data_IF_104582368360
#
_entry.id   IF_104582368360
#
_cell.length_a   1.000
_cell.length_b   1.000
_cell.length_c   1.000
_cell.angle_alpha   90.00
_cell.angle_beta   90.00
_cell.angle_gamma   90.00
#
_symmetry.space_group_name_H-M   'P 1'
#
loop_
_entity.id
_entity.type
_entity.pdbx_description
1 polymer ?
#
# COMPACT_ATOMS: atom_id res chain seq x y z
N UNK A 1 2.78 -0.15 -43.35
CA UNK A 1 2.84 0.92 -42.61
C UNK A 1 3.24 -0.49 -40.91
N UNK A 2 4.23 -0.16 -39.75
CA UNK A 2 4.63 -0.76 -38.80
C UNK A 2 3.07 -1.53 -38.45
N UNK A 3 3.10 -3.02 -37.87
CA UNK A 3 1.80 -3.24 -37.69
C UNK A 3 1.81 -2.86 -36.14
N UNK A 4 2.75 -2.91 -35.34
CA UNK A 4 3.14 -2.19 -33.81
C UNK A 4 3.81 -0.90 -33.50
N UNK A 5 2.93 -0.19 -33.17
CA UNK A 5 3.90 1.75 -32.44
C UNK A 5 4.09 1.47 -31.38
N UNK A 6 5.41 1.66 -30.81
CA UNK A 6 5.95 1.87 -29.49
C UNK A 6 5.97 3.18 -29.35
N UNK A 7 5.30 3.64 -27.74
CA UNK A 7 5.96 5.05 -27.18
C UNK A 7 6.99 5.35 -25.98
N UNK A 8 7.97 5.94 -25.96
CA UNK A 8 7.83 6.30 -24.27
C UNK A 8 7.75 7.97 -24.10
N UNK A 9 7.13 8.36 -22.88
CA UNK A 9 7.03 9.54 -23.14
C UNK A 9 7.17 10.20 -21.50
N UNK A 10 8.05 10.88 -20.99
CA UNK A 10 8.02 11.29 -19.92
C UNK A 10 6.62 12.66 -19.43
N UNK A 11 5.89 12.42 -18.65
CA UNK A 11 4.86 13.35 -17.81
C UNK A 11 5.64 14.38 -17.09
N UNK A 12 6.94 13.80 -16.66
CA UNK A 12 7.43 14.75 -15.65
C UNK A 12 7.19 14.13 -14.05
N UNK A 13 5.56 13.06 -13.92
CA UNK A 13 5.20 12.62 -12.71
C UNK A 13 5.62 11.22 -13.16
N UNK A 14 6.12 10.70 -14.04
CA UNK A 14 6.66 9.66 -14.41
C UNK A 14 7.28 8.95 -15.59
N UNK A 15 7.10 7.68 -16.15
CA UNK A 15 7.37 7.31 -17.91
C UNK A 15 6.31 6.61 -17.86
N UNK A 16 5.70 6.93 -19.28
CA UNK A 16 4.77 5.96 -19.92
C UNK A 16 5.35 5.26 -20.80
N UNK A 17 5.33 4.03 -20.86
CA UNK A 17 5.48 3.34 -22.28
C UNK A 17 4.54 2.46 -22.92
N UNK A 18 3.91 3.19 -24.06
CA UNK A 18 3.08 3.28 -24.86
C UNK A 18 3.54 1.64 -25.87
N UNK A 19 2.29 1.06 -26.13
CA UNK A 19 2.07 0.16 -27.57
C UNK A 19 0.37 0.26 -27.99
N UNK A 20 0.56 0.53 -29.49
CA UNK A 20 -0.58 0.13 -30.40
C UNK A 20 -0.52 -0.58 -31.05
N UNK A 21 -1.77 -1.27 -31.79
CA UNK A 21 -1.90 -2.35 -32.33
C UNK A 21 -2.37 -1.38 -33.38
N UNK A 22 -1.80 -1.19 -34.91
CA UNK A 22 -2.60 -0.53 -35.58
C UNK A 22 -3.44 -0.38 -36.46
N UNK A 23 -3.97 -1.81 -36.88
CA UNK A 23 -4.93 -2.19 -37.04
C UNK A 23 -5.91 -2.88 -36.25
N UNK A 24 -5.57 -2.88 -35.01
CA UNK A 24 -7.30 -2.80 -34.04
C UNK A 24 -7.69 -1.71 -33.60
N UNK A 25 -6.31 -0.87 -33.26
CA UNK A 25 -6.91 0.63 -32.60
C UNK A 25 -6.84 0.36 -31.01
N UNK A 26 -5.88 -1.21 -30.72
CA UNK A 26 -6.06 -1.14 -29.08
C UNK A 26 -4.54 -0.71 -28.66
N UNK A 27 -4.74 -0.57 -27.38
CA UNK A 27 -3.52 0.30 -26.69
C UNK A 27 -2.98 -0.12 -25.09
N UNK A 28 -2.54 -0.06 -25.16
CA UNK A 28 -1.58 -0.65 -23.37
C UNK A 28 -0.61 0.42 -23.06
N UNK A 29 -0.33 0.66 -21.88
CA UNK A 29 0.25 1.74 -21.52
C UNK A 29 0.37 1.37 -20.08
N UNK A 30 1.75 1.43 -19.73
CA UNK A 30 2.60 0.88 -18.24
C UNK A 30 2.86 2.43 -17.82
N UNK A 31 2.41 2.69 -16.39
CA UNK A 31 2.70 3.87 -16.24
C UNK A 31 3.88 3.49 -15.18
N UNK A 32 4.77 3.98 -14.90
CA UNK A 32 5.22 3.77 -13.42
C UNK A 32 6.16 5.40 -13.04
N UNK A 33 5.31 5.81 -12.07
CA UNK A 33 5.65 7.47 -11.30
C UNK A 33 6.86 7.17 -11.24
N UNK A 34 8.06 8.44 -10.97
CA UNK A 34 8.99 9.12 -10.83
C UNK A 34 9.13 8.80 -9.75
N UNK A 35 8.36 8.71 -8.68
CA UNK A 35 8.44 9.04 -7.33
C UNK A 35 7.81 7.49 -6.48
N UNK A 36 8.22 6.71 -7.54
CA UNK A 36 7.10 4.99 -6.72
C UNK A 36 8.23 4.55 -6.28
N UNK A 37 7.44 4.23 -5.22
CA UNK A 37 8.35 3.53 -3.89
C UNK A 37 9.81 4.05 -3.25
N UNK A 38 9.94 4.74 -3.87
CA UNK A 38 11.22 5.60 -3.57
C UNK A 38 11.51 4.83 -2.11
N UNK A 39 12.99 4.74 -1.72
CA UNK A 39 13.43 4.37 -0.63
C UNK A 39 13.22 2.68 -0.03
N UNK A 40 12.00 2.37 -0.79
CA UNK A 40 11.43 0.83 -0.22
C UNK A 40 12.13 -0.33 -1.49
N UNK A 41 12.01 -1.28 -0.84
CA UNK A 41 12.74 -2.68 -1.64
C UNK A 41 11.94 -3.09 -2.92
N UNK A 42 10.74 -2.01 -3.41
CA UNK A 42 10.22 -2.08 -4.54
C UNK A 42 10.98 -1.32 -5.59
N UNK A 43 11.63 -0.16 -5.38
CA UNK A 43 12.00 0.87 -6.29
C UNK A 43 13.50 -0.15 -7.51
N UNK A 44 14.14 -0.83 -6.54
CA UNK A 44 15.06 -1.86 -7.56
C UNK A 44 14.03 -2.31 -8.82
N UNK A 45 13.63 -3.05 -8.23
CA UNK A 45 12.39 -4.04 -8.93
C UNK A 45 11.47 -3.50 -10.04
N UNK A 46 11.13 -2.65 -9.71
CA UNK A 46 10.19 -1.33 -10.61
C UNK A 46 10.77 -0.76 -11.82
N UNK A 47 12.47 -0.67 -11.14
CA UNK A 47 13.20 0.02 -12.61
C UNK A 47 13.57 -1.61 -12.99
N UNK A 48 13.89 -2.22 -12.90
CA UNK A 48 14.07 -3.42 -13.86
C UNK A 48 12.74 -3.97 -14.79
N UNK A 49 11.54 -4.01 -14.16
CA UNK A 49 9.93 -3.37 -15.61
C UNK A 49 10.47 -2.62 -16.20
N UNK A 50 10.57 -1.45 -15.94
CA UNK A 50 10.64 -0.11 -16.50
C UNK A 50 11.90 -0.30 -17.82
N UNK A 51 13.08 -0.74 -17.44
CA UNK A 51 14.21 -1.15 -18.52
C UNK A 51 14.48 -2.45 -19.54
N UNK A 52 13.00 -3.59 -18.69
CA UNK A 52 12.43 -4.49 -19.95
C UNK A 52 11.91 -4.37 -20.58
N UNK A 53 10.78 -3.38 -20.51
CA UNK A 53 9.54 -2.98 -21.24
C UNK A 53 9.91 -2.19 -22.41
N UNK A 54 11.05 -0.94 -22.09
CA UNK A 54 11.79 -0.28 -22.77
C UNK A 54 12.52 -0.93 -23.90
N UNK A 55 13.02 -2.25 -23.25
CA UNK A 55 13.94 -3.08 -24.34
C UNK A 55 12.80 -4.61 -25.45
N UNK A 56 11.69 -4.35 -24.51
CA UNK A 56 10.72 -5.07 -24.94
C UNK A 56 10.02 -4.42 -26.56
N UNK A 57 10.33 -3.14 -25.86
CA UNK A 57 9.68 -1.98 -27.16
C UNK A 57 10.43 -2.09 -28.37
N UNK A 58 12.20 -1.98 -28.35
CA UNK A 58 12.61 -1.63 -28.91
C UNK A 58 12.71 -3.62 -30.12
N UNK A 59 12.78 -4.68 -29.10
CA UNK A 59 11.67 -5.96 -29.71
C UNK A 59 11.59 -5.76 -30.72
N UNK A 60 9.89 -5.17 -30.48
CA UNK A 60 8.87 -4.97 -31.42
C UNK A 60 9.20 -3.73 -32.16
N UNK A 61 9.89 -2.99 -32.45
CA UNK A 61 10.15 -1.90 -33.21
C UNK A 61 11.01 -2.96 -34.03
N UNK A 62 12.24 -3.52 -34.45
CA UNK A 62 12.57 -4.10 -34.85
C UNK A 62 12.46 -5.00 -35.79
N UNK A 63 11.55 -6.09 -34.64
CA UNK A 63 10.74 -7.03 -35.63
C UNK A 63 9.31 -7.03 -36.46
N UNK A 64 8.85 -5.92 -35.62
CA UNK A 64 7.61 -5.24 -36.64
C UNK A 64 8.31 -4.42 -38.04
N UNK A 65 9.35 -4.01 -38.32
CA UNK A 65 10.46 -3.88 -39.38
C UNK A 65 10.85 -4.72 -40.30
N UNK A 66 10.65 -6.10 -40.12
CA UNK A 66 11.25 -7.07 -40.38
C UNK A 66 10.64 -8.31 -41.09
N UNK A 67 9.59 -8.73 -40.07
CA UNK A 67 8.81 -9.83 -39.91
C UNK A 67 7.36 -9.76 -40.64
N UNK A 68 7.02 -9.96 -41.92
CA UNK A 68 5.56 -10.15 -41.57
C UNK A 68 4.86 -10.95 -40.52
N UNK A 69 3.56 -10.43 -40.81
CA UNK A 69 2.40 -10.22 -39.33
C UNK A 69 2.38 -11.80 -38.54
N UNK A 70 2.32 -12.42 -39.27
CA UNK A 70 2.08 -14.07 -38.82
C UNK A 70 3.11 -14.63 -38.16
N UNK A 71 4.79 -14.28 -39.07
CA UNK A 71 6.10 -14.65 -38.48
C UNK A 71 6.30 -13.70 -36.74
N UNK A 72 6.07 -12.22 -36.99
CA UNK A 72 5.89 -11.79 -36.00
C UNK A 72 5.44 -12.34 -34.47
N UNK A 73 4.06 -12.24 -34.92
CA UNK A 73 3.46 -13.07 -33.58
C UNK A 73 4.10 -14.20 -33.21
N UNK A 74 4.59 -15.10 -33.63
CA UNK A 74 5.10 -16.06 -33.06
C UNK A 74 6.64 -15.76 -32.25
N UNK A 75 7.11 -14.91 -33.33
CA UNK A 75 8.57 -14.50 -32.53
C UNK A 75 8.47 -13.56 -31.64
N UNK A 76 7.29 -12.87 -31.24
CA UNK A 76 7.20 -11.93 -29.92
C UNK A 76 6.96 -12.47 -29.10
N UNK A 77 5.80 -13.79 -29.28
CA UNK A 77 5.70 -14.92 -28.28
C UNK A 77 6.66 -15.40 -27.74
N UNK A 78 8.10 -15.55 -28.67
CA UNK A 78 9.27 -16.84 -27.96
C UNK A 78 9.89 -15.15 -27.01
N UNK A 79 10.28 -14.10 -28.02
CA UNK A 79 11.08 -13.58 -27.49
C UNK A 79 10.80 -12.27 -26.43
N UNK A 80 9.56 -11.36 -26.10
CA UNK A 80 9.09 -10.92 -25.39
C UNK A 80 9.38 -11.33 -23.67
N UNK A 81 8.55 -12.68 -23.74
CA UNK A 81 9.02 -13.68 -22.29
C UNK A 81 10.23 -13.56 -22.06
N UNK A 82 11.50 -13.85 -22.78
CA UNK A 82 12.88 -13.78 -22.73
C UNK A 82 13.10 -12.76 -21.79
N UNK A 83 12.87 -11.61 -22.00
CA UNK A 83 13.45 -10.23 -22.01
C UNK A 83 12.29 -10.06 -20.38
N UNK A 84 11.53 -10.14 -20.00
CA UNK A 84 10.19 -9.75 -19.26
C UNK A 84 10.14 -10.65 -18.12
N UNK A 85 10.40 -11.92 -17.99
CA UNK A 85 9.81 -13.01 -17.50
C UNK A 85 11.39 -12.57 -15.92
N UNK A 86 11.89 -12.91 -16.28
CA UNK A 86 12.62 -12.45 -14.83
C UNK A 86 12.67 -11.31 -14.42
N UNK A 87 12.42 -10.17 -14.27
CA UNK A 87 12.06 -8.94 -14.06
C UNK A 87 10.82 -8.46 -13.41
N UNK A 88 10.13 -9.47 -14.30
CA UNK A 88 8.30 -9.69 -13.66
C UNK A 88 8.34 -10.42 -12.39
N UNK A 89 8.71 -11.40 -12.33
CA UNK A 89 8.26 -12.22 -11.70
C UNK A 89 9.25 -11.63 -10.42
N UNK A 90 10.53 -11.13 -10.67
CA UNK A 90 11.07 -10.49 -9.25
C UNK A 90 10.53 -9.49 -8.59
N UNK A 91 9.70 -8.64 -9.26
CA UNK A 91 9.01 -7.74 -8.87
C UNK A 91 7.85 -8.08 -8.23
N UNK A 92 7.03 -8.86 -9.04
CA UNK A 92 5.91 -9.87 -8.44
C UNK A 92 5.66 -10.23 -7.06
N UNK A 93 7.07 -11.14 -6.71
CA UNK A 93 7.89 -11.84 -5.59
C UNK A 93 8.11 -10.65 -4.40
N UNK A 94 8.72 -9.86 -4.86
CA UNK A 94 8.63 -8.62 -3.91
C UNK A 94 7.94 -8.17 -3.79
N UNK A 95 6.78 -7.59 -4.23
CA UNK A 95 4.89 -7.49 -3.86
C UNK A 95 4.72 -7.68 -2.75
N UNK A 96 4.64 -9.10 -3.07
CA UNK A 96 4.35 -10.35 -2.17
C UNK A 96 4.95 -10.35 -0.82
N UNK A 97 6.55 -9.90 -0.29
CA UNK A 97 7.10 -9.78 0.23
C UNK A 97 6.64 -8.57 1.23
N UNK A 98 7.01 -7.70 0.42
CA UNK A 98 6.81 -6.39 1.38
C UNK A 98 5.44 -5.92 1.70
N UNK A 99 4.28 -6.58 1.18
CA UNK A 99 2.89 -6.60 1.45
C UNK A 99 2.97 -7.64 2.45
N UNK A 100 3.45 -8.77 2.62
CA UNK A 100 3.32 -10.04 3.56
C UNK A 100 3.92 -9.15 4.71
N UNK A 101 5.01 -8.89 4.86
CA UNK A 101 5.86 -7.77 5.87
C UNK A 101 5.17 -6.78 6.23
N UNK A 102 4.52 -5.87 5.88
CA UNK A 102 3.52 -4.81 5.99
C UNK A 102 2.76 -5.23 7.00
N UNK A 103 1.54 -5.89 6.06
CA UNK A 103 0.99 -6.85 6.49
C UNK A 103 0.48 -7.52 8.14
N UNK A 104 1.39 -8.42 8.24
CA UNK A 104 1.99 -8.71 9.83
C UNK A 104 2.32 -7.67 10.87
N UNK A 105 2.95 -6.56 10.41
CA UNK A 105 2.73 -5.36 11.35
C UNK A 105 1.46 -4.75 11.61
N UNK A 106 0.69 -4.47 10.52
CA UNK A 106 -0.17 -3.60 10.70
C UNK A 106 -1.29 -4.99 11.81
N UNK A 107 -1.83 -6.37 11.17
CA UNK A 107 -2.32 -6.62 11.88
C UNK A 107 -1.82 -7.22 13.44
N UNK A 108 -0.77 -6.99 13.71
CA UNK A 108 -0.53 -7.00 14.91
C UNK A 108 -0.56 -5.55 15.93
N UNK A 109 -0.34 -4.35 15.46
CA UNK A 109 -0.98 -3.15 15.30
C UNK A 109 -2.45 -2.96 16.00
N UNK A 110 -3.12 -3.47 15.31
CA UNK A 110 -4.95 -3.60 14.91
C UNK A 110 -5.15 -4.57 16.03
N UNK A 111 -4.80 -5.39 16.05
CA UNK A 111 -5.23 -6.49 17.46
C UNK A 111 -4.62 -5.88 18.81
N UNK A 112 -6.01 -5.87 19.42
CA UNK A 112 -6.07 -5.49 20.97
C UNK A 112 -4.83 -7.23 21.85
N UNK A 113 -3.64 -6.60 22.69
CA UNK A 113 -2.97 -7.32 23.70
C UNK A 113 -4.21 -8.05 24.56
N UNK A 114 -4.19 -9.79 24.32
CA UNK A 114 -5.20 -10.43 25.48
C UNK A 114 -5.08 -9.34 26.61
N UNK A 115 -6.65 -9.87 27.11
CA UNK A 115 -6.98 -8.70 28.49
C UNK A 115 -6.38 -9.39 29.78
N UNK A 116 -6.04 -8.49 30.61
CA UNK A 116 -5.74 -9.12 32.14
C UNK A 116 -6.33 -8.73 32.82
N UNK A 117 -6.45 -9.54 34.17
CA UNK A 117 -7.03 -9.09 35.43
C UNK A 117 -6.66 -7.52 35.19
N UNK A 118 -6.03 -6.67 35.43
CA UNK A 118 -5.68 -5.30 35.73
C UNK A 118 -6.60 -4.36 34.28
N UNK A 119 -6.11 -4.98 33.36
CA UNK A 119 -7.02 -4.54 32.46
C UNK A 119 -8.42 -4.41 32.19
N UNK A 120 -9.41 -5.66 32.33
CA UNK A 120 -10.52 -6.15 32.20
C UNK A 120 -11.15 -4.78 32.59
N UNK A 121 -11.25 -4.42 33.97
CA UNK A 121 -12.46 -2.95 34.28
C UNK A 121 -12.14 -2.15 33.36
N UNK A 122 -11.53 -1.38 32.80
CA UNK A 122 -10.96 -0.44 32.52
C UNK A 122 -11.81 -0.76 30.57
N UNK A 123 -10.71 -1.62 30.36
CA UNK A 123 -11.79 -2.08 28.54
C UNK A 123 -13.48 -1.99 29.09
N UNK A 124 -14.13 -2.81 30.02
CA UNK A 124 -15.73 -2.65 30.65
C UNK A 124 -15.77 -1.58 30.52
N UNK A 125 -15.61 -0.98 31.52
CA UNK A 125 -15.74 0.64 31.63
C UNK A 125 -15.83 1.39 30.59
N UNK A 126 -15.35 0.94 29.82
CA UNK A 126 -14.70 2.17 28.52
C UNK A 126 -16.30 1.67 27.50
N UNK A 127 -16.41 0.14 27.07
CA UNK A 127 -17.39 -0.32 26.43
C UNK A 127 -18.72 0.48 26.58
N UNK A 128 -18.79 0.39 28.13
CA UNK A 128 -20.51 0.92 29.10
C UNK A 128 -20.47 2.26 28.73
N UNK A 129 -19.53 3.30 28.62
CA UNK A 129 -19.37 4.49 28.04
C UNK A 129 -19.50 4.79 27.36
N UNK A 130 -18.79 4.34 26.14
CA UNK A 130 -19.00 4.29 24.84
C UNK A 130 -20.81 4.30 24.34
N UNK A 131 -21.27 2.88 24.68
CA UNK A 131 -22.71 2.25 24.66
C UNK A 131 -23.69 3.59 24.71
N UNK A 132 -23.48 4.40 25.76
CA UNK A 132 -24.19 5.08 26.71
C UNK A 132 -23.98 6.71 25.87
N UNK A 133 -22.65 6.85 25.14
CA UNK A 133 -22.21 8.42 24.42
C UNK A 133 -23.11 7.97 23.18
N UNK A 134 -23.33 6.60 22.29
CA UNK A 134 -24.03 6.37 21.32
C UNK A 134 -25.62 6.52 21.49
N UNK A 135 -25.82 6.15 22.68
CA UNK A 135 -27.18 5.95 23.03
C UNK A 135 -27.84 7.44 23.82
N UNK A 136 -26.46 8.43 24.02
CA UNK A 136 -27.15 9.58 23.82
C UNK A 136 -27.46 10.34 22.88
N UNK A 137 -26.46 10.15 21.61
CA UNK A 137 -26.09 10.96 20.30
C UNK A 137 -27.69 10.39 19.68
N UNK A 138 -28.41 9.52 19.76
CA UNK A 138 -29.76 8.89 19.08
C UNK A 138 -30.32 10.49 18.93
N UNK A 139 -30.39 11.21 19.20
CA UNK A 139 -31.51 12.60 19.21
C UNK A 139 -30.38 14.06 18.60
N UNK A 140 -29.00 13.88 18.37
CA UNK A 140 -28.10 14.72 17.43
C UNK A 140 -28.16 14.79 16.50
N UNK A 141 -28.11 15.75 15.82
CA UNK A 141 -27.33 15.68 14.07
C UNK A 141 -26.13 14.87 14.05
N UNK A 142 -26.61 13.98 13.34
CA UNK A 142 -25.28 13.37 12.41
C UNK A 142 -24.00 13.89 12.78
N UNK A 143 -23.43 15.10 12.22
CA UNK A 143 -22.27 15.90 11.99
C UNK A 143 -21.71 16.11 13.59
N UNK A 144 -22.57 16.73 14.53
CA UNK A 144 -22.71 16.68 16.16
C UNK A 144 -21.85 15.51 16.93
N UNK A 145 -22.63 14.41 16.38
CA UNK A 145 -22.26 12.84 17.00
C UNK A 145 -20.77 12.74 16.18
N UNK A 146 -20.42 12.68 15.37
CA UNK A 146 -19.32 12.13 14.52
C UNK A 146 -18.22 12.98 15.43
N UNK A 147 -18.36 14.86 15.09
CA UNK A 147 -17.08 15.50 16.32
C UNK A 147 -17.25 15.09 17.27
N UNK A 148 -18.40 14.31 18.38
CA UNK A 148 -18.13 13.81 19.65
C UNK A 148 -17.21 12.74 19.79
N UNK A 149 -17.57 12.04 19.04
CA UNK A 149 -17.24 10.68 19.03
C UNK A 149 -15.27 10.93 18.83
N UNK A 150 -15.34 11.29 17.84
CA UNK A 150 -13.51 11.95 17.42
C UNK A 150 -12.89 11.80 18.72
N UNK A 151 -13.71 13.19 18.84
CA UNK A 151 -12.80 13.62 20.42
C UNK A 151 -12.96 12.81 21.95
N UNK A 152 -13.92 12.06 21.70
CA UNK A 152 -13.86 10.91 22.93
C UNK A 152 -12.79 9.90 22.27
N UNK A 153 -12.28 9.63 21.36
CA UNK A 153 -11.06 8.95 20.43
C UNK A 153 -10.28 9.62 21.37
N UNK A 154 -9.75 11.07 20.77
CA UNK A 154 -8.35 11.70 20.76
C UNK A 154 -8.15 12.19 22.47
N UNK A 155 -9.18 11.43 23.48
CA UNK A 155 -8.94 11.85 25.08
C UNK A 155 -8.65 10.09 25.74
N UNK A 156 -9.02 8.71 24.83
CA UNK A 156 -8.66 7.76 25.15
C UNK A 156 -7.14 7.19 25.37
N UNK A 157 -7.20 6.37 26.43
CA UNK A 157 -5.64 6.09 26.47
C UNK A 157 -5.80 4.55 25.61
N UNK A 158 -4.58 3.49 25.95
CA UNK A 158 -4.22 2.34 25.55
C UNK A 158 -5.31 1.48 25.44
N UNK A 159 -5.69 1.30 26.91
CA UNK A 159 -6.53 0.19 27.43
C UNK A 159 -8.05 0.59 26.94
N UNK A 160 -8.59 2.09 26.83
CA UNK A 160 -9.37 2.42 26.62
C UNK A 160 -9.91 2.02 25.18
N UNK A 161 -9.40 2.15 24.41
CA UNK A 161 -9.22 1.57 23.06
C UNK A 161 -8.79 0.61 22.74
N UNK A 162 -7.82 -0.01 23.64
CA UNK A 162 -8.37 -1.90 23.25
C UNK A 162 -9.35 -2.59 23.26
N UNK A 163 -10.26 -1.85 24.16
CA UNK A 163 -11.76 -2.58 24.52
C UNK A 163 -12.38 -2.11 23.78
N UNK A 164 -12.68 -0.80 22.98
CA UNK A 164 -13.30 -0.69 22.35
C UNK A 164 -13.20 -1.59 21.11
N UNK A 165 -11.84 -1.23 20.36
CA UNK A 165 -11.45 -2.58 19.16
C UNK A 165 -11.76 -4.04 19.68
N UNK A 166 -11.47 -4.75 21.08
CA UNK A 166 -12.03 -5.93 21.19
C UNK A 166 -13.33 -6.40 20.80
N UNK A 167 -14.26 -5.31 21.81
CA UNK A 167 -15.97 -5.60 21.69
C UNK A 167 -16.23 -5.36 20.03
N UNK A 168 -15.31 -4.74 19.18
CA UNK A 168 -15.98 -4.38 17.77
C UNK A 168 -16.80 -3.46 17.64
N UNK A 169 -16.79 -2.36 19.09
CA UNK A 169 -17.30 -1.37 18.61
C UNK A 169 -17.25 -0.44 17.69
N UNK A 170 -16.20 -0.29 17.13
CA UNK A 170 -15.98 0.34 15.84
C UNK A 170 -16.79 0.14 14.61
N UNK A 171 -17.28 -1.10 14.80
CA UNK A 171 -18.24 -1.48 13.25
C UNK A 171 -19.02 -0.63 13.08
N UNK A 172 -19.77 0.31 14.44
CA UNK A 172 -20.88 1.05 15.05
C UNK A 172 -20.79 2.12 13.95
N UNK A 173 -19.29 2.98 13.64
CA UNK A 173 -19.35 4.02 13.64
C UNK A 173 -19.15 4.25 12.11
N UNK A 174 -19.35 5.86 12.03
CA UNK A 174 -18.58 6.03 10.39
C UNK A 174 -17.49 5.55 10.09
N UNK A 175 -17.23 5.60 8.64
CA UNK A 175 -16.08 4.72 8.57
C UNK A 175 -14.30 5.60 8.44
N UNK A 176 -15.11 7.09 8.65
CA UNK A 176 -14.06 8.35 8.40
C UNK A 176 -13.96 8.48 10.37
N UNK A 177 -14.71 8.12 11.02
CA UNK A 177 -14.64 8.11 12.75
C UNK A 177 -13.96 6.94 13.14
N UNK A 178 -14.63 5.43 12.57
CA UNK A 178 -13.56 4.14 13.16
C UNK A 178 -12.43 4.21 12.34
N UNK A 179 -11.95 4.80 11.61
CA UNK A 179 -10.77 5.04 10.67
C UNK A 179 -9.77 6.08 11.90
N UNK A 180 -9.97 6.96 12.01
CA UNK A 180 -9.62 7.95 13.12
C UNK A 180 -9.20 7.19 14.78
N UNK A 181 -10.19 7.00 14.76
CA UNK A 181 -9.78 5.83 16.10
C UNK A 181 -9.10 4.65 16.13
N UNK A 182 -8.88 4.05 15.02
CA UNK A 182 -7.78 2.84 14.99
C UNK A 182 -6.73 3.42 14.80
N UNK A 183 -6.53 4.52 13.82
CA UNK A 183 -5.63 5.11 13.79
C UNK A 183 -4.39 5.52 14.80
N UNK A 184 -5.14 5.82 16.22
CA UNK A 184 -4.78 6.34 17.16
C UNK A 184 -4.70 5.15 18.16
N UNK A 185 -5.11 4.00 18.08
CA UNK A 185 -5.08 2.86 18.48
C UNK A 185 -3.58 2.50 18.18
N UNK A 186 -3.05 1.91 16.70
CA UNK A 186 -1.78 1.11 16.16
C UNK A 186 -1.49 2.60 16.53
N UNK A 187 -1.09 3.83 16.74
CA UNK A 187 -0.31 4.79 17.42
C UNK A 187 0.60 4.36 18.38
N UNK A 188 -0.77 4.20 19.53
CA UNK A 188 -0.67 4.39 21.25
C UNK A 188 0.19 2.66 20.99
N UNK A 189 -0.18 1.75 20.18
CA UNK A 189 -0.02 0.33 20.53
C UNK A 189 1.83 0.05 19.76
N UNK A 190 2.04 1.37 18.75
CA UNK A 190 3.40 1.10 18.38
C UNK A 190 4.28 1.92 19.40
N UNK A 191 3.86 2.78 20.16
CA UNK A 191 4.96 4.23 21.05
C UNK A 191 4.56 2.99 22.21
N UNK A 192 3.69 2.28 22.73
CA UNK A 192 3.74 1.14 23.64
C UNK A 192 5.03 -0.08 23.52
N UNK A 193 4.73 -0.49 22.58
CA UNK A 193 6.03 -1.73 21.98
C UNK A 193 7.03 -0.94 22.17
N UNK A 194 7.40 -0.50 20.97
CA UNK A 194 8.71 -0.01 20.69
C UNK A 194 9.79 1.14 21.81
N UNK A 195 8.49 1.05 22.98
CA UNK A 195 8.94 1.85 24.55
C UNK A 195 9.14 3.62 23.63
N UNK A 196 8.91 3.99 22.98
CA UNK A 196 9.09 5.33 22.45
C UNK A 196 8.84 6.87 23.57
N UNK A 197 8.55 6.36 24.19
CA UNK A 197 8.17 7.05 25.90
C UNK A 197 9.93 7.15 26.61
N UNK A 198 10.67 6.44 26.03
CA UNK A 198 11.92 6.67 26.57
C UNK A 198 12.66 7.68 25.95
N UNK A 199 12.46 7.60 24.58
CA UNK A 199 12.99 8.68 23.59
C UNK A 199 12.75 9.69 23.97
N UNK A 200 11.76 10.57 24.13
CA UNK A 200 10.93 11.65 24.53
C UNK A 200 11.06 11.84 26.03
N UNK A 201 11.92 12.08 26.50
CA UNK A 201 12.05 12.72 28.09
C UNK A 201 12.14 14.44 27.67
N UNK A 202 11.23 14.97 29.00
CA UNK A 202 10.81 16.57 29.08
C UNK A 202 12.38 17.08 29.36
N UNK A 203 12.99 17.75 28.65
CA UNK A 203 13.99 18.94 28.70
C UNK A 203 13.68 19.49 29.90
N UNK A 204 14.76 19.21 31.13
CA UNK A 204 14.97 20.10 32.35
C UNK A 204 15.06 21.18 32.19
N UNK A 205 14.44 22.20 32.76
CA UNK A 205 14.43 23.65 32.54
C UNK A 205 14.77 24.41 34.10
N UNK A 206 14.59 25.58 33.90
CA UNK A 206 14.79 26.16 35.23
C UNK A 206 13.58 26.70 36.30
N UNK A 207 12.43 26.05 35.97
CA UNK A 207 11.28 26.40 36.00
C UNK A 207 11.14 24.49 36.08
N UNK A 208 11.74 23.50 35.62
CA UNK A 208 11.22 22.62 36.12
C UNK A 208 12.45 21.28 36.01
N UNK A 209 13.61 21.39 37.21
CA UNK A 209 15.12 21.30 37.04
C UNK A 209 15.48 19.28 37.08
N UNK A 210 14.00 18.64 36.90
CA UNK A 210 14.08 17.77 37.70
C UNK A 210 13.09 16.77 36.86
N UNK A 211 12.65 17.46 35.46
CA UNK A 211 11.76 17.10 34.37
C UNK A 211 11.70 15.07 34.03
N UNK A 212 10.84 14.26 34.99
CA UNK A 212 10.53 13.47 35.07
C UNK A 212 9.38 12.33 33.95
N UNK A 213 9.08 13.49 33.45
CA UNK A 213 7.93 13.42 32.29
C UNK A 213 8.43 12.89 31.06
N UNK A 214 7.32 12.47 30.07
CA UNK A 214 8.15 12.60 29.04
C UNK A 214 7.43 13.69 27.99
N UNK A 215 7.26 13.67 26.91
CA UNK A 215 6.51 14.61 25.48
C UNK A 215 6.15 13.75 25.09
N UNK A 216 4.81 14.04 25.45
CA UNK A 216 3.89 12.97 24.58
C UNK A 216 3.52 13.58 23.89
N UNK A 217 3.74 14.76 23.26
CA UNK A 217 3.34 14.95 21.75
C UNK A 217 4.24 14.67 21.07
N UNK A 218 5.65 15.03 21.03
CA UNK A 218 7.19 14.34 20.47
C UNK A 218 6.51 12.97 20.13
N UNK A 219 6.28 12.21 21.26
CA UNK A 219 5.99 11.06 20.99
C UNK A 219 4.98 10.36 19.88
N UNK A 220 3.76 11.33 20.06
CA UNK A 220 2.92 10.60 19.32
C UNK A 220 2.63 11.19 17.89
N UNK A 221 3.76 12.29 17.99
CA UNK A 221 3.84 12.66 16.52
C UNK A 221 4.98 11.76 15.55
N UNK A 222 5.67 11.01 16.69
CA UNK A 222 6.65 9.95 15.68
C UNK A 222 5.36 8.70 15.55
N UNK A 223 4.48 8.37 16.67
CA UNK A 223 3.76 7.31 16.01
C UNK A 223 3.15 7.49 15.30
N UNK A 224 2.48 8.74 14.86
CA UNK A 224 1.41 9.42 13.83
C UNK A 224 2.25 9.23 12.73
N UNK A 225 3.14 9.33 12.38
CA UNK A 225 4.08 9.39 11.25
C UNK A 225 4.56 7.56 11.26
N UNK A 226 4.78 6.82 11.99
CA UNK A 226 4.66 5.76 11.49
C UNK A 226 3.13 4.79 10.70
N UNK A 227 1.61 5.49 11.38
CA UNK A 227 0.83 4.57 11.13
C UNK A 227 0.61 4.86 9.65
N UNK A 228 0.58 6.78 9.70
CA UNK A 228 0.77 7.60 8.17
C UNK A 228 1.53 6.70 6.71
N UNK A 229 3.19 6.02 7.56
CA UNK A 229 4.06 5.57 6.33
C UNK A 229 3.37 4.15 6.35
N UNK A 230 2.61 3.82 7.32
CA UNK A 230 2.20 1.92 6.85
C UNK A 230 1.22 2.74 6.09
N UNK A 231 0.31 3.09 5.89
CA UNK A 231 -1.28 3.35 5.17
C UNK A 231 -0.66 3.62 3.81
N UNK A 232 0.54 4.85 3.63
CA UNK A 232 0.97 5.00 2.19
C UNK A 232 1.82 3.60 1.47
N UNK A 233 2.72 2.84 2.66
CA UNK A 233 2.87 2.01 2.02
C UNK A 233 1.50 0.98 1.60
N UNK A 234 0.55 1.03 2.07
CA UNK A 234 -0.86 0.20 1.56
C UNK A 234 -0.82 0.46 -0.21
N UNK A 235 -0.78 1.86 -0.56
CA UNK A 235 -1.26 2.42 -1.60
C UNK A 235 0.05 1.96 -2.80
N UNK A 236 1.24 2.02 -1.97
CA UNK A 236 2.77 1.32 -2.79
C UNK A 236 2.15 0.40 -2.82
N UNK A 237 1.87 -0.88 -2.69
CA UNK A 237 1.61 -2.09 -2.72
C UNK A 237 0.24 -2.22 -3.98
N UNK A 238 -0.52 -1.08 -3.59
CA UNK A 238 -1.61 -1.25 -4.74
C UNK A 238 -1.46 -0.73 -6.22
N UNK A 239 -0.38 0.32 -6.09
CA UNK A 239 0.18 1.31 -7.25
C UNK A 239 1.26 0.00 -8.16
N UNK A 240 1.73 -1.07 -7.45
CA UNK A 240 2.50 -2.02 -8.12
C UNK A 240 1.93 -2.89 -8.55
N UNK A 241 0.78 -3.58 -7.78
CA UNK A 241 -0.33 -4.80 -8.23
C UNK A 241 -0.74 -4.57 -9.74
N UNK A 242 -0.95 -2.64 -10.40
CA UNK A 242 -1.41 -2.23 -11.26
C UNK A 242 -0.82 -2.14 -12.01
N UNK A 243 1.08 -1.49 -11.70
CA UNK A 243 1.91 -1.99 -12.74
C UNK A 243 2.32 -3.58 -13.34
N UNK A 244 1.84 -4.46 -12.52
CA UNK A 244 1.82 -5.47 -12.85
C UNK A 244 0.80 -6.41 -13.98
N UNK A 245 -0.22 -5.55 -13.86
CA UNK A 245 -1.57 -5.54 -14.52
C UNK A 245 -1.80 -5.07 -15.84
N UNK A 246 -0.99 -3.64 -15.88
CA UNK A 246 -0.77 -2.77 -17.01
C UNK A 246 0.85 -3.77 -17.62
N UNK A 247 1.42 -4.12 -17.39
CA UNK A 247 2.43 -5.41 -18.37
C UNK A 247 1.90 -6.39 -18.73
N UNK A 248 0.98 -7.57 -17.89
CA UNK A 248 0.07 -8.08 -18.55
C UNK A 248 -0.58 -7.70 -20.05
N UNK A 249 -1.34 -6.81 -19.70
CA UNK A 249 -2.01 -6.05 -20.41
C UNK A 249 -1.12 -5.87 -21.83
N UNK A 250 0.16 -4.68 -21.69
CA UNK A 250 1.22 -4.30 -22.55
C UNK A 250 1.56 -5.66 -23.62
N UNK A 251 1.53 -7.02 -22.64
CA UNK A 251 2.35 -8.41 -23.37
C UNK A 251 1.47 -9.09 -23.93
N UNK A 252 0.24 -8.75 -23.68
CA UNK A 252 -0.89 -9.37 -24.36
C UNK A 252 -1.41 -8.97 -25.85
N UNK A 253 -1.09 -7.50 -26.10
CA UNK A 253 -1.61 -6.81 -27.12
C UNK A 253 -0.27 -7.16 -27.93
N UNK A 254 0.74 -7.63 -27.53
CA UNK A 254 1.47 -7.40 -27.97
C UNK A 254 1.97 -8.92 -28.66
N UNK A 255 1.94 -9.33 -28.03
CA UNK A 255 1.90 -11.09 -28.42
C UNK A 255 0.23 -11.53 -29.23
N UNK A 256 -0.92 -10.72 -29.39
CA UNK A 256 -2.13 -11.33 -29.74
C UNK A 256 -2.65 -11.85 -28.91
N UNK A 257 -2.71 -12.26 -27.70
CA UNK A 257 -3.13 -13.27 -26.96
C UNK A 257 -3.58 -12.63 -25.98
N UNK A 258 -4.46 -13.86 -25.39
CA UNK A 258 -5.43 -13.62 -24.13
C UNK A 258 -4.54 -13.28 -22.94
N UNK A 259 -5.06 -12.15 -21.81
CA UNK A 259 -4.36 -11.94 -20.52
C UNK A 259 -3.85 -12.95 -19.42
N UNK A 260 -4.77 -14.26 -19.32
CA UNK A 260 -4.01 -15.31 -18.79
C UNK A 260 -2.94 -15.94 -19.73
N UNK A 261 -2.91 -15.69 -21.14
CA UNK A 261 -1.80 -16.53 -21.87
C UNK A 261 -0.74 -15.70 -21.47
N UNK A 262 -0.72 -14.30 -21.61
CA UNK A 262 0.27 -13.64 -21.49
C UNK A 262 0.56 -13.81 -20.43
N UNK A 263 0.31 -13.46 -19.05
CA UNK A 263 0.32 -14.00 -17.53
C UNK A 263 1.37 -15.52 -17.30
N UNK A 264 0.77 -16.54 -18.47
CA UNK A 264 1.14 -17.76 -17.97
C UNK A 264 2.83 -17.63 -18.85
N UNK A 265 2.81 -17.06 -19.73
CA UNK A 265 4.18 -16.49 -20.64
C UNK A 265 5.02 -15.61 -19.74
N UNK A 266 5.01 -15.49 -18.91
CA UNK A 266 5.76 -14.31 -17.99
C UNK A 266 5.89 -15.31 -16.77
N UNK A 267 4.70 -16.33 -16.11
CA UNK A 267 4.86 -16.93 -15.40
C UNK A 267 5.29 -18.75 -15.30
N UNK A 268 5.61 -19.33 -16.66
CA UNK A 268 5.55 -19.89 -16.58
C UNK A 268 7.23 -20.84 -16.38
N UNK A 269 7.45 -21.80 -15.46
CA UNK A 269 9.11 -22.24 -15.23
C UNK A 269 9.64 -22.66 -16.75
N UNK A 270 10.95 -22.07 -16.96
CA UNK A 270 11.62 -22.19 -18.08
C UNK A 270 11.59 -23.72 -17.98
N UNK A 271 10.98 -24.32 -18.67
CA UNK A 271 11.55 -25.71 -18.98
C UNK A 271 12.60 -26.20 -19.57
N UNK A 272 13.38 -27.01 -18.37
CA UNK A 272 14.65 -26.90 -18.30
C UNK A 272 14.97 -28.13 -19.71
#
# INVERSE_FOLDING_TARGET
>A
MPVLQTSISDTGRGNILGLIDTRTDRRAHVFIPTAFAKDTALAGPAAAIYVAIAGGNVEITQASARLLPEALTEHLKASLPAILRTPFNTFRKTIGDYYASSETVRVDLSTPAPETPITRPIRDRTVKLFDIAIGANVNSTAAVAEVNLENLAKDMNLEQLSGLVAAGCLSSLPSAVAGVVMDRFMALRFAARQGLAAKYPVKASATNPVALSTDNDAMMQEANAFVTAMKANARTVEQAIQICRDVVTWLSLACQCSTDEAFALLTASKNS
#
